data_IF_660121219879
#
_entry.id   IF_660121219879
#
_cell.length_a   1.000
_cell.length_b   1.000
_cell.length_c   1.000
_cell.angle_alpha   90.00
_cell.angle_beta   90.00
_cell.angle_gamma   90.00
#
_symmetry.space_group_name_H-M   'P 1'
#
loop_
_entity.id
_entity.type
_entity.pdbx_description
1 polymer ?
#
# COMPACT_ATOMS: atom_id res chain seq x y z
N UNK A 1 3.73 2.17 -15.42
CA UNK A 1 3.70 1.95 -17.11
C UNK A 1 4.57 0.48 -16.56
N UNK A 2 5.40 0.16 -15.70
CA UNK A 2 5.64 -1.28 -15.38
C UNK A 2 4.63 -2.27 -14.97
N UNK A 3 3.44 -1.64 -14.30
CA UNK A 3 1.88 -2.56 -14.11
C UNK A 3 1.18 -2.51 -15.23
N UNK A 4 1.65 -2.05 -16.23
CA UNK A 4 0.32 -1.85 -17.24
C UNK A 4 1.17 -3.13 -19.08
N UNK A 5 2.96 -3.06 -18.88
CA UNK A 5 3.71 -3.26 -19.38
C UNK A 5 3.96 -4.94 -18.99
N UNK A 6 3.89 -5.33 -17.39
CA UNK A 6 4.17 -6.77 -16.98
C UNK A 6 3.40 -8.11 -17.71
N UNK A 7 2.47 -7.52 -17.73
CA UNK A 7 1.35 -8.61 -18.92
C UNK A 7 0.04 -7.95 -19.23
N UNK A 8 -0.02 -8.13 -20.99
CA UNK A 8 -1.00 -7.15 -21.22
C UNK A 8 -2.58 -7.03 -21.03
N UNK A 9 -2.80 -8.23 -20.52
CA UNK A 9 -3.95 -9.15 -20.00
C UNK A 9 -4.09 -8.90 -18.78
N UNK A 10 -3.42 -8.65 -17.74
CA UNK A 10 -3.32 -8.16 -16.18
C UNK A 10 -2.55 -7.01 -16.15
N UNK A 11 -2.26 -6.17 -17.07
CA UNK A 11 -2.08 -4.48 -16.46
C UNK A 11 -2.75 -4.22 -16.14
N UNK A 12 -4.38 -3.51 -16.88
CA UNK A 12 -5.13 -2.92 -16.50
C UNK A 12 -5.89 -3.60 -14.96
N UNK A 13 -5.36 -5.32 -14.63
CA UNK A 13 -6.03 -5.41 -13.51
C UNK A 13 -5.06 -5.02 -12.31
N UNK A 14 -4.05 -4.87 -12.58
CA UNK A 14 -2.93 -4.21 -11.00
C UNK A 14 -3.15 -2.79 -11.11
N UNK A 15 -3.47 -2.16 -11.83
CA UNK A 15 -3.66 -0.50 -12.12
C UNK A 15 -4.67 -0.43 -11.26
N UNK A 16 -5.96 -1.26 -11.63
CA UNK A 16 -7.34 -1.19 -10.77
C UNK A 16 -6.98 -1.59 -8.95
N UNK A 17 -6.31 -2.46 -9.11
CA UNK A 17 -5.93 -2.79 -7.39
C UNK A 17 -4.93 -1.81 -7.09
N UNK A 18 -3.76 -1.12 -7.62
CA UNK A 18 -3.71 -0.17 -7.37
C UNK A 18 -4.18 1.00 -6.72
N UNK A 19 -4.89 1.19 -7.71
CA UNK A 19 -6.08 2.40 -7.03
C UNK A 19 -6.85 2.47 -5.99
N UNK A 20 -7.20 1.00 -5.95
CA UNK A 20 -8.65 0.87 -4.92
C UNK A 20 -7.66 0.92 -3.51
N UNK A 21 -6.65 0.67 -3.47
CA UNK A 21 -5.56 -0.11 -2.46
C UNK A 21 -5.99 1.64 -1.90
N UNK A 22 -5.05 2.50 -2.87
CA UNK A 22 -4.62 4.08 -2.40
C UNK A 22 -6.36 4.70 -1.97
N UNK A 23 -7.40 4.13 -2.62
CA UNK A 23 -8.76 4.51 -1.99
C UNK A 23 -8.90 4.00 -0.45
N UNK A 24 -8.42 2.87 -0.30
CA UNK A 24 -8.66 1.89 1.02
C UNK A 24 -7.93 2.76 1.90
N UNK A 25 -6.88 3.42 1.48
CA UNK A 25 -5.95 3.60 2.69
C UNK A 25 -6.96 5.56 3.58
N UNK A 26 -7.61 6.19 2.37
CA UNK A 26 -9.12 7.20 2.55
C UNK A 26 -9.91 6.99 3.35
N UNK A 27 -10.14 5.59 2.95
CA UNK A 27 -11.69 5.02 3.29
C UNK A 27 -11.33 4.49 4.90
N UNK A 28 -10.37 3.52 4.84
CA UNK A 28 -9.89 3.08 6.50
C UNK A 28 -9.32 4.34 7.47
N UNK A 29 -9.07 5.66 7.12
CA UNK A 29 -8.27 6.67 7.77
C UNK A 29 -7.08 6.75 8.38
N UNK A 30 -6.77 5.78 7.64
CA UNK A 30 -5.42 5.30 7.94
C UNK A 30 -4.42 6.52 8.64
N UNK A 31 -4.03 7.35 7.63
CA UNK A 31 -3.52 8.70 7.90
C UNK A 31 -4.21 9.65 9.39
N UNK A 32 -5.19 9.71 9.58
CA UNK A 32 -5.63 10.70 10.81
C UNK A 32 -5.51 9.35 11.98
N UNK A 33 -6.07 8.05 11.89
CA UNK A 33 -5.58 7.37 13.10
C UNK A 33 -4.17 7.06 13.20
N UNK A 34 -3.52 7.22 12.49
CA UNK A 34 -2.01 6.87 12.74
C UNK A 34 -1.37 8.63 13.75
N UNK A 35 -1.64 9.64 13.24
CA UNK A 35 -1.40 10.67 13.44
C UNK A 35 -2.38 11.09 14.87
N UNK A 36 -3.16 10.22 15.20
CA UNK A 36 -4.17 10.51 17.11
C UNK A 36 -3.44 9.61 17.25
N UNK A 37 -2.09 9.13 17.47
CA UNK A 37 -1.47 7.44 17.80
C UNK A 37 0.24 8.10 17.92
N UNK A 38 0.89 8.62 17.38
CA UNK A 38 1.90 8.77 16.92
C UNK A 38 3.57 8.33 17.79
N UNK A 39 2.86 8.42 19.38
CA UNK A 39 3.94 8.03 20.45
C UNK A 39 3.51 6.55 20.45
N UNK A 40 2.50 5.90 20.08
CA UNK A 40 2.29 4.56 20.63
C UNK A 40 2.72 3.63 19.13
N UNK A 41 2.69 4.22 17.92
CA UNK A 41 2.99 3.87 16.79
C UNK A 41 3.95 4.90 15.67
N UNK A 42 5.32 4.77 16.54
CA UNK A 42 6.67 6.21 16.16
C UNK A 42 7.22 5.62 15.27
N UNK A 43 7.19 3.84 14.61
CA UNK A 43 7.60 4.23 13.46
C UNK A 43 6.82 3.99 12.29
N UNK A 44 7.48 4.73 11.47
CA UNK A 44 6.01 5.16 10.40
C UNK A 44 6.29 3.89 8.91
N UNK A 45 7.30 3.12 9.25
CA UNK A 45 7.29 2.10 8.19
C UNK A 45 7.08 0.56 8.40
N UNK A 46 6.72 0.40 9.83
CA UNK A 46 6.03 -0.49 10.29
C UNK A 46 4.56 0.11 10.23
N UNK A 47 3.99 1.05 10.23
CA UNK A 47 2.92 1.61 10.36
C UNK A 47 2.25 0.98 8.60
N UNK A 48 3.23 1.14 7.91
CA UNK A 48 2.56 1.28 6.53
C UNK A 48 2.75 0.16 5.92
N UNK A 49 3.26 -1.17 6.36
CA UNK A 49 3.43 -2.61 6.22
C UNK A 49 2.33 -2.99 7.12
N UNK A 50 1.67 -2.57 8.47
CA UNK A 50 0.69 -3.01 9.10
C UNK A 50 -0.42 -2.35 8.09
N UNK A 51 -1.09 -1.18 7.88
CA UNK A 51 -1.62 -0.51 6.81
C UNK A 51 -1.72 -1.52 5.50
N UNK A 52 -0.48 -1.64 4.48
CA UNK A 52 -0.75 -2.31 3.61
C UNK A 52 -1.42 -4.22 3.76
N UNK A 53 -0.73 -4.72 5.06
CA UNK A 53 -1.58 -6.08 5.24
C UNK A 53 -3.12 -6.10 5.03
N UNK A 54 -3.76 -4.97 5.53
CA UNK A 54 -5.02 -4.91 6.09
C UNK A 54 -5.37 -4.72 4.78
N UNK A 55 -5.22 -4.18 4.36
CA UNK A 55 -5.61 -3.15 2.73
C UNK A 55 -5.77 -4.45 2.16
N UNK A 56 -4.73 -4.99 1.73
CA UNK A 56 -4.59 -6.03 0.88
C UNK A 56 -5.13 -7.13 0.93
N UNK A 57 -5.31 -7.87 2.07
CA UNK A 57 -6.10 -8.53 2.67
C UNK A 57 -7.40 -8.31 2.15
N UNK A 58 -8.02 -7.35 2.17
CA UNK A 58 -9.57 -6.77 2.24
C UNK A 58 -9.86 -7.03 0.68
N UNK A 59 -8.67 -6.09 0.04
CA UNK A 59 -8.66 -6.34 -1.64
C UNK A 59 -9.04 -7.50 -2.43
N UNK A 60 -7.79 -8.24 -1.62
CA UNK A 60 -8.00 -9.96 -2.64
C UNK A 60 -9.37 -10.51 -2.13
N UNK A 61 -9.88 -10.68 -1.18
CA UNK A 61 -10.75 -11.66 -0.44
C UNK A 61 -11.98 -10.86 -0.28
N UNK A 62 -12.51 -9.53 -0.36
CA UNK A 62 -13.78 -8.51 -0.30
C UNK A 62 -13.71 -7.95 -1.74
N UNK A 63 -12.93 -7.75 -2.50
CA UNK A 63 -13.23 -6.68 -3.42
C UNK A 63 -13.82 -7.80 -5.00
N UNK A 64 -14.67 -7.36 -5.77
CA UNK A 64 -15.18 -8.19 -7.55
C UNK A 64 -14.84 -9.18 -7.13
N UNK A 65 -15.90 -9.68 -5.98
CA UNK A 65 -15.87 -10.66 -5.87
C UNK A 65 -17.32 -11.53 -6.60
N UNK A 66 -17.14 -12.16 -7.91
CA UNK A 66 -18.55 -12.81 -8.43
C UNK A 66 -18.33 -14.64 -8.32
N UNK A 67 -19.80 -14.99 -8.43
CA UNK A 67 -19.61 -16.65 -9.12
C UNK A 67 -17.93 -16.93 -9.56
N UNK A 68 -17.05 -17.81 -8.64
CA UNK A 68 -16.15 -18.35 -9.60
C UNK A 68 -15.25 -17.62 -9.81
N UNK A 69 -14.98 -16.39 -9.44
CA UNK A 69 -14.36 -15.19 -9.56
C UNK A 69 -13.89 -14.50 -8.66
N UNK A 70 -12.40 -14.57 -8.75
CA UNK A 70 -11.44 -13.39 -6.97
C UNK A 70 -10.82 -13.02 -8.01
N UNK A 71 -10.44 -11.95 -8.64
CA UNK A 71 -9.70 -11.55 -10.44
C UNK A 71 -8.50 -10.82 -9.39
N UNK A 72 -8.73 -10.38 -7.76
CA UNK A 72 -7.25 -9.71 -7.29
C UNK A 72 -6.58 -10.74 -6.65
N UNK A 73 -7.13 -12.58 -6.45
CA UNK A 73 -6.05 -13.38 -5.77
C UNK A 73 -4.90 -13.17 -6.39
N UNK A 74 -4.07 -13.24 -5.18
CA UNK A 74 -2.57 -13.17 -5.39
C UNK A 74 -1.66 -12.32 -5.96
N UNK A 75 -2.52 -10.95 -6.60
CA UNK A 75 -1.68 -9.69 -6.89
C UNK A 75 -0.59 -9.24 -6.17
N UNK A 76 -1.01 -9.29 -4.46
CA UNK A 76 -0.08 -8.65 -3.93
C UNK A 76 1.09 -9.08 -3.90
N UNK A 77 1.12 -10.54 -3.48
CA UNK A 77 2.33 -11.70 -3.89
C UNK A 77 3.15 -10.98 -5.40
N UNK A 78 2.10 -10.90 -6.47
CA UNK A 78 2.65 -10.84 -7.81
C UNK A 78 3.38 -9.59 -7.86
N UNK A 79 3.40 -8.26 -6.54
CA UNK A 79 3.36 -7.23 -6.73
C UNK A 79 4.72 -6.88 -5.63
N UNK A 80 5.06 -8.52 -5.23
CA UNK A 80 5.89 -8.29 -3.72
C UNK A 80 5.55 -7.33 -2.34
N UNK A 81 3.78 -6.99 -2.59
CA UNK A 81 3.96 -6.71 -1.54
C UNK A 81 3.33 -6.99 -0.11
N UNK A 82 2.98 -6.73 0.78
CA UNK A 82 2.57 -7.18 2.04
C UNK A 82 1.40 -7.69 2.39
N UNK A 83 1.01 -9.13 2.17
CA UNK A 83 -0.30 -10.29 2.66
C UNK A 83 0.09 -10.80 3.24
N UNK A 84 -0.92 -11.44 4.29
CA UNK A 84 -1.02 -12.25 5.04
C UNK A 84 -2.51 -12.91 5.13
N UNK A 85 -2.85 -14.30 5.32
CA UNK A 85 -4.05 -15.23 5.30
C UNK A 85 -3.97 -14.96 6.94
N UNK A 86 -2.96 -14.96 7.45
CA UNK A 86 -3.57 -15.01 9.01
C UNK A 86 -3.55 -14.13 9.84
N UNK A 87 -3.29 -13.00 9.20
CA UNK A 87 -4.01 -11.87 9.92
C UNK A 87 -5.00 -11.17 9.38
N UNK A 88 -5.37 -11.68 8.03
CA UNK A 88 -6.94 -11.55 7.70
C UNK A 88 -7.91 -12.05 8.16
N UNK A 89 -7.73 -13.82 8.66
CA UNK A 89 -9.05 -14.71 9.04
C UNK A 89 -8.73 -14.15 10.77
N UNK A 90 -8.03 -13.77 10.98
CA UNK A 90 -8.41 -12.86 12.50
C UNK A 90 -9.03 -11.85 12.68
N UNK A 91 -9.41 -11.22 11.65
CA UNK A 91 -9.98 -10.09 11.45
C UNK A 91 -8.97 -8.94 12.47
N UNK A 92 -7.37 -9.01 11.68
CA UNK A 92 -6.60 -7.96 13.04
C UNK A 92 -6.78 -6.63 12.28
N UNK A 93 -7.33 -5.56 12.93
CA UNK A 93 -6.71 -4.23 12.35
C UNK A 93 -5.26 -3.53 12.26
N UNK A 94 -4.87 -2.69 11.32
CA UNK A 94 -3.08 -2.23 11.41
C UNK A 94 -2.73 -2.34 12.69
N UNK A 95 -3.21 -1.73 13.46
CA UNK A 95 -3.20 -0.92 15.10
C UNK A 95 -2.52 -2.97 15.73
N UNK A 96 -3.71 -3.83 15.45
CA UNK A 96 -3.13 -4.89 16.08
C UNK A 96 -1.68 -6.12 15.25
N UNK A 97 -2.00 -5.72 13.93
CA UNK A 97 -0.63 -6.20 13.04
C UNK A 97 0.67 -5.82 13.38
N UNK A 98 0.86 -4.04 13.54
CA UNK A 98 1.79 -3.02 13.89
C UNK A 98 2.56 -4.20 14.91
N UNK A 99 1.94 -4.42 16.41
CA UNK A 99 2.65 -5.68 17.70
C UNK A 99 2.88 -6.60 16.93
N UNK A 100 2.72 -6.80 15.77
CA UNK A 100 3.04 -8.54 15.39
C UNK A 100 4.13 -8.80 14.17
N UNK A 101 4.57 -7.37 13.99
CA UNK A 101 5.70 -7.28 13.22
C UNK A 101 6.63 -7.18 13.75
N UNK A 102 8.04 -8.46 13.24
CA UNK A 102 9.68 -8.49 14.21
C UNK A 102 9.86 -7.34 13.66
N UNK A 103 10.05 -6.05 14.52
CA UNK A 103 11.23 -5.25 14.99
C UNK A 103 12.44 -5.86 13.66
N UNK A 104 13.38 -6.83 14.47
CA UNK A 104 14.35 -7.43 13.58
C UNK A 104 14.37 -7.26 12.32
N UNK A 105 13.24 -8.15 11.49
CA UNK A 105 12.80 -7.83 10.10
C UNK A 105 12.63 -6.80 9.67
N UNK A 106 12.22 -5.61 10.22
CA UNK A 106 12.58 -4.27 10.23
C UNK A 106 13.65 -3.59 10.25
N UNK A 107 14.83 -3.93 10.87
CA UNK A 107 16.05 -3.22 11.57
C UNK A 107 16.96 -3.64 9.59
N UNK A 108 16.54 -5.12 9.66
CA UNK A 108 17.20 -5.69 8.37
C UNK A 108 16.95 -4.79 7.14
N UNK A 109 15.86 -4.70 7.06
CA UNK A 109 15.02 -4.27 5.72
C UNK A 109 15.57 -2.49 5.34
N UNK A 110 15.47 -1.60 6.91
CA UNK A 110 16.28 -0.17 6.56
C UNK A 110 17.56 -0.42 6.59
N UNK A 111 18.73 -1.31 6.71
CA UNK A 111 19.71 -1.40 6.97
C UNK A 111 20.46 -1.39 5.20
N UNK A 112 19.50 -2.60 4.52
CA UNK A 112 19.81 -2.79 3.39
C UNK A 112 19.38 -2.03 2.34
N UNK A 113 18.93 -0.80 2.38
CA UNK A 113 17.63 -0.37 1.31
C UNK A 113 17.92 1.47 2.03
N UNK A 114 18.23 1.58 3.04
CA UNK A 114 17.64 2.78 3.49
C UNK A 114 18.37 4.27 2.53
N UNK A 115 19.68 4.06 1.96
CA UNK A 115 20.42 5.46 1.44
C UNK A 115 19.67 5.18 -0.15
N UNK A 116 19.98 4.10 -0.84
CA UNK A 116 19.52 3.66 -2.35
C UNK A 116 18.00 4.20 -2.82
N UNK A 117 17.31 3.34 -1.63
CA UNK A 117 15.69 3.42 -1.31
C UNK A 117 15.04 4.83 -1.50
N UNK A 118 15.27 5.25 -0.02
CA UNK A 118 15.13 6.61 0.13
C UNK A 118 15.34 8.10 -1.03
N UNK A 119 16.34 7.56 -1.77
CA UNK A 119 17.24 8.70 -2.71
C UNK A 119 16.11 8.03 -3.88
N UNK A 120 15.76 7.18 -3.96
CA UNK A 120 15.23 6.56 -5.23
C UNK A 120 13.62 6.99 -5.10
N UNK A 121 13.38 6.43 -4.25
CA UNK A 121 11.69 6.98 -3.84
C UNK A 121 11.52 8.34 -3.94
N UNK A 122 12.52 9.39 -3.08
CA UNK A 122 12.29 10.79 -3.22
C UNK A 122 12.54 11.03 -4.23
N UNK A 123 12.93 10.50 -5.10
CA UNK A 123 13.64 11.28 -6.66
C UNK A 123 12.07 10.90 -7.68
N UNK A 124 11.85 9.26 -7.50
CA UNK A 124 10.54 9.74 -8.35
C UNK A 124 9.49 10.22 -7.65
N UNK A 125 9.46 10.29 -6.52
CA UNK A 125 7.67 11.13 -6.11
C UNK A 125 7.90 12.31 -6.81
N UNK A 126 9.12 13.07 -6.33
CA UNK A 126 9.64 14.80 -7.22
C UNK A 126 9.13 14.91 -8.43
N UNK A 127 9.75 13.29 -9.05
CA UNK A 127 9.42 13.85 -10.74
C UNK A 127 7.81 13.17 -11.01
N UNK A 128 7.32 12.43 -10.27
CA UNK A 128 5.98 12.40 -10.51
C UNK A 128 4.98 13.73 -10.26
N UNK A 129 5.27 13.64 -8.95
CA UNK A 129 4.30 15.12 -8.56
C UNK A 129 4.61 16.60 -9.45
N UNK A 130 5.66 16.85 -9.59
CA UNK A 130 6.14 17.79 -10.98
C UNK A 130 5.17 17.75 -12.21
N UNK A 131 5.40 16.49 -12.61
CA UNK A 131 4.64 15.92 -13.80
C UNK A 131 2.51 16.32 -13.57
N UNK A 132 2.53 15.79 -12.53
CA UNK A 132 1.03 15.78 -12.15
C UNK A 132 1.10 17.28 -11.91
N UNK A 133 1.36 18.04 -11.46
CA UNK A 133 1.02 19.50 -11.49
C UNK A 133 0.99 20.14 -12.84
N UNK A 134 2.26 19.82 -13.56
CA UNK A 134 2.21 20.17 -15.22
C UNK A 134 1.09 20.04 -15.50
N UNK A 135 0.18 19.26 -15.20
CA UNK A 135 -0.70 18.42 -16.38
C UNK A 135 -2.29 19.48 -14.77
N UNK A 136 -1.78 19.94 -13.98
CA UNK A 136 -2.85 20.32 -13.67
C UNK A 136 -3.84 19.34 -12.25
N UNK A 137 -2.84 18.28 -12.32
CA UNK A 137 -3.95 17.18 -11.63
C UNK A 137 -4.53 17.58 -10.27
N UNK A 138 -3.15 18.13 -9.75
CA UNK A 138 -2.92 18.19 -8.43
C UNK A 138 -3.46 19.72 -8.13
N UNK A 139 -3.10 20.72 -8.77
CA UNK A 139 -3.86 21.89 -8.80
C UNK A 139 -5.34 21.65 -8.74
N UNK A 140 -6.06 21.15 -9.48
CA UNK A 140 -7.41 20.79 -9.35
C UNK A 140 -7.91 20.18 -8.43
N UNK A 141 -7.17 18.66 -7.66
CA UNK A 141 -7.56 18.14 -6.54
C UNK A 141 -7.72 19.29 -5.19
N UNK A 142 -6.35 20.01 -5.12
CA UNK A 142 -6.32 20.77 -3.83
C UNK A 142 -7.32 22.10 -3.74
N UNK A 143 -7.89 22.41 -5.09
CA UNK A 143 -8.82 23.86 -4.90
C UNK A 143 -10.30 23.29 -5.16
N UNK A 144 -10.45 21.92 -5.11
CA UNK A 144 -11.49 21.11 -4.57
C UNK A 144 -11.95 21.26 -3.31
#
# INVERSE_FOLDING_TARGET
EQLINMDEDKGPLYVEFVLIHEALHILFDHCNKHMANLDKYSDAEIVNMAQDYEINYTIENFMRQGPGTAPFKGITDALGGCYSDEFGKKGLTWEEIYDKIPRQKRTKVLEKTSDEWKKGFSDGYAEVMAKLRKESLVEKCVTM
#
